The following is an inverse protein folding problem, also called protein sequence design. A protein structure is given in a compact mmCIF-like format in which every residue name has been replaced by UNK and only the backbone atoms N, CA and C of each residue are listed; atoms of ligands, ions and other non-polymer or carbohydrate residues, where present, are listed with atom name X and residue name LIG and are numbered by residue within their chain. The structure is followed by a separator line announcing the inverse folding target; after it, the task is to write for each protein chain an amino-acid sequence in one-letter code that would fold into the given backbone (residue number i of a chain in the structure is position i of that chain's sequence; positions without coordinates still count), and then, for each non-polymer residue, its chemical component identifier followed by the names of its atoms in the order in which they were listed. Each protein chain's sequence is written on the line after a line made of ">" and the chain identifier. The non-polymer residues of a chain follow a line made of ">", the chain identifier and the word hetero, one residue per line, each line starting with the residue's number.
data_IF_926078763017
#
_entry.id   IF_926078763017
#
_cell.length_a   1.000
_cell.length_b   1.000
_cell.length_c   1.000
_cell.angle_alpha   90.00
_cell.angle_beta   90.00
_cell.angle_gamma   90.00
#
_symmetry.space_group_name_H-M   'P 1'
#
loop_
_entity.id
_entity.type
_entity.pdbx_description
1 polymer ?
#
# COMPACT_ATOMS: atom_id res chain seq x y z
N UNK A 1 -2.25 -5.51 -5.12
CA UNK A 1 -2.31 -6.06 -3.51
C UNK A 1 -1.70 -4.42 -2.29
N UNK A 2 -2.72 -4.57 -1.25
CA UNK A 2 -2.55 -3.73 -0.28
C UNK A 2 -1.73 -4.25 0.32
N UNK A 3 -0.94 -3.47 0.67
CA UNK A 3 0.85 -3.21 1.89
C UNK A 3 0.87 -2.49 2.78
N UNK A 4 0.12 -2.20 3.65
CA UNK A 4 -0.71 -3.23 4.46
C UNK A 4 -2.17 -2.09 4.73
N UNK A 5 -3.63 -3.01 4.79
CA UNK A 5 -4.33 -2.34 4.99
C UNK A 5 -4.70 -2.24 6.44
N UNK A 6 -4.24 -2.90 7.17
CA UNK A 6 -4.61 -2.19 8.99
C UNK A 6 -2.68 -2.00 9.42
N UNK A 7 -2.97 -0.95 10.22
CA UNK A 7 -1.31 -0.30 10.83
C UNK A 7 -1.27 -1.22 11.59
N UNK A 8 0.11 -1.64 11.95
CA UNK A 8 0.63 -2.69 12.99
C UNK A 8 -0.14 -2.00 14.20
N UNK A 9 -0.10 -1.26 14.95
CA UNK A 9 -0.54 -0.54 15.95
C UNK A 9 -1.77 -0.39 16.44
N UNK A 10 -2.51 -1.39 15.48
CA UNK A 10 -4.28 -1.52 15.52
C UNK A 10 -4.49 -2.98 15.25
N UNK A 11 -3.25 -3.95 14.98
CA UNK A 11 -3.53 -5.42 14.46
C UNK A 11 -4.25 -5.97 16.14
N UNK A 12 -5.03 -6.81 16.08
CA UNK A 12 -5.45 -7.79 16.95
C UNK A 12 -4.50 -8.21 17.42
N UNK A 13 -3.20 -8.70 16.91
CA UNK A 13 -2.36 -9.83 17.64
C UNK A 13 -1.29 -8.49 19.03
N UNK A 14 -1.25 -7.28 18.84
CA UNK A 14 -0.85 -6.46 19.39
C UNK A 14 -1.57 -6.11 20.80
N UNK A 15 -2.58 -6.29 20.84
CA UNK A 15 -3.85 -5.43 21.68
C UNK A 15 -3.30 -5.46 23.37
N UNK A 16 -2.56 -6.48 23.80
CA UNK A 16 -2.18 -6.82 25.04
C UNK A 16 -0.99 -5.69 24.94
N UNK A 17 -0.63 -4.66 24.04
CA UNK A 17 0.64 -3.71 24.39
C UNK A 17 -0.23 -2.15 24.37
N UNK A 18 -1.47 -2.39 24.64
CA UNK A 18 -2.14 -1.04 24.52
C UNK A 18 -1.95 0.06 23.76
N UNK A 19 -0.98 -0.87 22.27
CA UNK A 19 -0.47 0.46 21.21
C UNK A 19 -2.05 1.44 20.43
N UNK A 20 -3.36 0.64 20.50
CA UNK A 20 -4.43 1.09 19.62
C UNK A 20 -4.34 2.68 19.71
N UNK A 21 -3.99 2.91 20.92
CA UNK A 21 -3.83 4.76 21.36
C UNK A 21 -3.40 5.06 21.41
N UNK A 22 -1.93 4.58 20.67
CA UNK A 22 -1.06 5.88 20.21
C UNK A 22 -1.61 6.56 18.93
N UNK A 23 -0.78 7.52 18.44
CA UNK A 23 -1.26 8.83 17.83
C UNK A 23 0.17 8.59 16.28
N UNK A 24 -0.53 8.02 15.26
CA UNK A 24 0.48 7.37 14.47
C UNK A 24 -0.11 8.33 12.70
N UNK A 25 -0.12 9.59 12.95
CA UNK A 25 -0.85 9.75 11.46
C UNK A 25 0.03 9.57 10.40
N UNK A 26 0.96 9.42 9.97
CA UNK A 26 1.69 9.15 8.84
C UNK A 26 1.07 7.59 8.58
N UNK A 27 0.96 7.10 9.92
CA UNK A 27 1.01 5.14 9.61
C UNK A 27 -0.57 4.90 9.07
N UNK A 28 -1.27 5.89 9.90
CA UNK A 28 -2.89 5.32 9.76
C UNK A 28 -2.93 5.66 8.02
N UNK A 29 -2.51 7.50 7.99
CA UNK A 29 -2.61 7.91 6.61
C UNK A 29 -2.55 7.28 5.82
N UNK A 30 -0.93 6.34 5.36
CA UNK A 30 -1.17 5.50 4.63
C UNK A 30 -1.42 4.31 4.38
N UNK A 31 -2.17 3.52 5.18
CA UNK A 31 -2.77 2.70 5.10
C UNK A 31 -3.90 2.53 4.33
N UNK A 32 -4.69 4.19 4.31
CA UNK A 32 -5.65 4.28 3.04
C UNK A 32 -5.60 4.32 1.92
N UNK A 33 -4.07 4.82 1.70
CA UNK A 33 -3.51 5.30 -0.05
C UNK A 33 -2.63 4.26 -0.68
N UNK A 34 -2.09 3.66 0.09
CA UNK A 34 -1.09 3.22 -0.35
C UNK A 34 -1.97 1.88 -1.62
N UNK A 35 -0.99 1.68 -2.44
CA UNK A 35 -1.35 0.73 -3.52
C UNK A 35 -0.23 0.44 -4.08
N UNK A 36 0.12 -1.47 -4.36
CA UNK A 36 1.30 -1.99 -4.32
C UNK A 36 1.11 -2.50 -6.29
N UNK A 37 1.71 -1.72 -6.88
CA UNK A 37 1.84 -1.85 -8.24
C UNK A 37 2.60 -3.73 -8.19
N UNK A 38 2.23 -4.48 -9.92
CA UNK A 38 3.20 -5.62 -9.78
C UNK A 38 4.53 -5.23 -10.33
N UNK A 39 5.84 -5.98 -9.54
CA UNK A 39 6.85 -5.46 -9.99
C UNK A 39 7.76 -7.28 -9.30
N UNK A 40 8.51 -7.31 -10.90
CA UNK A 40 9.55 -8.39 -10.70
C UNK A 40 10.71 -8.42 -11.32
N UNK A 41 11.79 -9.17 -11.02
CA UNK A 41 12.66 -9.34 -12.03
C UNK A 41 13.07 -10.05 -12.94
N UNK A 42 12.09 -10.42 -13.54
CA UNK A 42 11.78 -11.17 -15.02
C UNK A 42 10.49 -10.49 -15.78
N UNK A 43 10.36 -9.02 -15.41
CA UNK A 43 9.53 -8.55 -16.24
C UNK A 43 9.69 -7.96 -17.61
N UNK A 44 9.32 -7.98 -18.59
CA UNK A 44 9.82 -7.51 -19.66
C UNK A 44 8.96 -6.17 -19.93
N UNK A 45 9.61 -5.46 -20.94
CA UNK A 45 9.50 -4.04 -21.09
C UNK A 45 7.67 -3.88 -21.64
N UNK A 46 6.87 -5.31 -22.45
CA UNK A 46 5.24 -4.82 -22.92
C UNK A 46 4.51 -4.71 -21.12
N UNK A 47 5.12 -5.91 -20.27
CA UNK A 47 4.33 -5.67 -19.08
C UNK A 47 4.40 -4.52 -18.82
N UNK A 48 5.73 -3.52 -18.55
CA UNK A 48 5.95 -2.48 -17.85
C UNK A 48 5.20 -1.88 -18.51
N UNK A 49 5.29 -1.73 -19.71
CA UNK A 49 4.39 -0.15 -20.05
C UNK A 49 2.95 -0.32 -20.37
N UNK A 50 2.52 -1.72 -20.21
CA UNK A 50 1.43 -1.83 -19.92
C UNK A 50 0.62 -1.49 -18.06
N UNK A 51 1.57 -1.99 -17.84
CA UNK A 51 0.51 -0.89 -15.90
C UNK A 51 1.69 0.06 -16.11
N UNK A 52 2.10 0.96 -16.60
CA UNK A 52 2.14 2.01 -16.23
C UNK A 52 1.80 2.73 -16.86
N UNK A 53 1.45 2.82 -18.51
CA UNK A 53 0.19 3.42 -18.96
C UNK A 53 -1.22 3.54 -18.29
N UNK A 54 -1.33 2.33 -18.27
CA UNK A 54 -2.95 2.43 -17.77
C UNK A 54 -3.19 3.21 -16.52
N UNK A 55 -2.23 3.10 -15.39
CA UNK A 55 -1.76 3.87 -14.20
C UNK A 55 -1.87 5.24 -14.57
N UNK A 56 -0.97 5.79 -15.23
CA UNK A 56 -0.72 7.06 -15.78
C UNK A 56 -1.99 7.48 -16.56
N UNK A 57 -3.20 6.58 -17.31
CA UNK A 57 -3.76 7.03 -18.38
C UNK A 57 -5.31 6.90 -16.89
N UNK A 58 -5.71 6.50 -15.88
CA UNK A 58 -6.10 6.77 -14.61
C UNK A 58 -5.85 7.97 -14.04
N UNK A 59 -4.42 8.55 -13.74
CA UNK A 59 -4.44 9.84 -12.87
C UNK A 59 -4.65 10.66 -13.65
N UNK A 60 -4.29 10.86 -14.41
CA UNK A 60 -4.86 12.00 -15.84
C UNK A 60 -5.93 12.52 -16.60
N UNK A 61 -6.89 11.43 -16.11
CA UNK A 61 -8.01 11.73 -16.68
C UNK A 61 -8.83 12.73 -15.71
#
# INVERSE_FOLDING_TARGET
>A
MIYYPVPGHKQDMFASFGLPQIDLPVTDHLTDVVISLPIHTEMDEAQLNYISSHVLTYLNQ
#
